data_IF_561634593238
#
_entry.id   IF_561634593238
#
_cell.length_a   1.000
_cell.length_b   1.000
_cell.length_c   1.000
_cell.angle_alpha   90.00
_cell.angle_beta   90.00
_cell.angle_gamma   90.00
#
_symmetry.space_group_name_H-M   'P 1'
#
loop_
_entity.id
_entity.type
_entity.pdbx_description
1 polymer ?
#
# COMPACT_ATOMS: atom_id res chain seq x y z
N UNK A 1 -13.26 10.38 17.27
CA UNK A 1 -13.16 10.02 16.03
C UNK A 1 -12.63 10.89 15.14
N UNK A 2 -12.05 11.05 14.28
CA UNK A 2 -11.82 11.99 13.27
C UNK A 2 -12.74 12.21 12.11
N UNK A 3 -13.53 11.04 11.74
CA UNK A 3 -14.74 11.86 11.41
C UNK A 3 -16.03 13.01 11.78
N UNK A 4 -15.87 12.84 13.17
CA UNK A 4 -16.73 13.49 13.90
C UNK A 4 -15.80 14.83 13.99
N UNK A 5 -15.02 14.77 14.41
CA UNK A 5 -13.83 15.69 14.08
C UNK A 5 -14.16 17.06 13.07
N UNK A 6 -13.79 16.08 12.24
CA UNK A 6 -13.55 16.44 10.44
C UNK A 6 -15.07 17.34 10.17
N UNK A 7 -16.32 16.90 11.12
CA UNK A 7 -17.52 17.34 10.66
C UNK A 7 -17.96 18.77 11.42
N UNK A 8 -17.14 18.91 12.74
CA UNK A 8 -17.03 20.00 13.63
C UNK A 8 -16.01 21.20 12.81
N UNK A 9 -15.79 21.20 11.70
CA UNK A 9 -14.40 22.25 11.28
C UNK A 9 -15.72 23.05 10.40
N UNK A 10 -15.86 24.46 10.39
CA UNK A 10 -16.60 25.14 9.56
C UNK A 10 -16.19 24.78 8.29
N UNK A 11 -17.54 25.05 7.54
CA UNK A 11 -17.18 24.95 6.26
C UNK A 11 -16.57 25.98 5.16
N UNK A 12 -15.48 25.18 4.61
CA UNK A 12 -15.09 26.79 3.68
C UNK A 12 -16.34 27.22 2.57
N UNK A 13 -15.34 28.48 2.56
CA UNK A 13 -16.42 29.64 1.72
C UNK A 13 -15.88 29.34 -0.01
N UNK A 14 -15.07 28.36 -0.24
CA UNK A 14 -14.63 28.09 -1.85
C UNK A 14 -15.60 26.95 -2.30
N UNK A 15 -16.33 27.58 -3.36
CA UNK A 15 -17.74 26.61 -3.94
C UNK A 15 -16.57 25.86 -4.61
N UNK A 16 -16.98 24.53 -5.09
CA UNK A 16 -16.34 23.24 -5.32
C UNK A 16 -16.67 23.47 -6.73
N UNK A 17 -15.32 23.73 -7.94
CA UNK A 17 -15.31 23.21 -9.71
C UNK A 17 -15.76 22.73 -9.48
N UNK A 18 -16.25 22.63 -11.16
CA UNK A 18 -16.81 22.09 -12.06
C UNK A 18 -15.81 20.53 -12.17
N UNK A 19 -16.77 19.63 -12.81
CA UNK A 19 -15.80 18.40 -12.85
C UNK A 19 -15.29 18.64 -14.61
N UNK A 20 -13.48 18.49 -14.70
CA UNK A 20 -13.37 18.76 -15.33
C UNK A 20 -12.93 17.75 -16.19
N UNK A 21 -13.17 16.72 -16.00
CA UNK A 21 -12.83 15.35 -17.01
C UNK A 21 -13.58 14.96 -17.87
N UNK A 22 -12.93 14.90 -19.22
CA UNK A 22 -13.32 14.58 -20.70
C UNK A 22 -13.94 13.31 -20.40
N UNK A 23 -15.18 12.88 -21.33
CA UNK A 23 -16.01 12.12 -21.85
C UNK A 23 -14.59 10.67 -21.76
N UNK A 24 -15.25 9.49 -21.13
CA UNK A 24 -16.48 9.24 -20.91
C UNK A 24 -16.12 9.06 -19.19
N UNK A 25 -14.90 9.88 -18.98
CA UNK A 25 -14.57 10.20 -17.50
C UNK A 25 -15.70 10.69 -16.31
N UNK A 26 -16.21 11.82 -17.23
CA UNK A 26 -17.36 12.56 -16.53
C UNK A 26 -18.60 11.98 -16.07
N UNK A 27 -18.57 10.65 -16.35
CA UNK A 27 -19.72 9.75 -16.41
C UNK A 27 -19.50 9.11 -14.73
N UNK A 28 -20.25 9.62 -13.55
CA UNK A 28 -19.81 9.15 -12.24
C UNK A 28 -20.38 7.74 -12.33
N UNK A 29 -21.23 7.34 -12.87
CA UNK A 29 -22.42 6.00 -12.97
C UNK A 29 -21.61 5.23 -13.29
N UNK A 30 -19.79 5.29 -14.42
CA UNK A 30 -18.96 4.03 -14.42
C UNK A 30 -18.17 3.68 -13.59
N UNK A 31 -17.91 5.06 -12.44
CA UNK A 31 -17.24 4.83 -11.17
C UNK A 31 -17.74 3.80 -10.35
N UNK A 32 -19.61 3.38 -10.61
CA UNK A 32 -19.58 2.72 -9.45
C UNK A 32 -20.15 1.35 -10.50
N UNK A 33 -19.95 1.07 -11.68
CA UNK A 33 -19.45 -0.44 -12.05
C UNK A 33 -18.36 -0.48 -12.21
N UNK A 34 -17.60 0.29 -11.64
CA UNK A 34 -15.97 0.17 -11.62
C UNK A 34 -15.59 -0.68 -10.22
N UNK A 35 -16.63 0.41 -8.88
CA UNK A 35 -16.69 -0.16 -8.07
C UNK A 35 -17.15 -1.57 -7.56
N UNK A 36 -18.01 -2.22 -8.70
CA UNK A 36 -18.63 -3.29 -8.39
C UNK A 36 -17.39 -4.70 -8.86
N UNK A 37 -16.78 -4.17 -9.58
CA UNK A 37 -15.98 -5.37 -9.89
C UNK A 37 -14.30 -4.94 -9.01
N UNK A 38 -14.14 -4.23 -8.43
CA UNK A 38 -12.77 -3.99 -8.03
C UNK A 38 -13.30 -3.63 -6.38
N UNK A 39 -14.20 -3.28 -5.86
CA UNK A 39 -14.07 -3.20 -4.35
C UNK A 39 -14.81 -3.93 -3.62
N UNK A 40 -14.68 -4.28 -2.36
CA UNK A 40 -15.30 -5.49 -1.58
C UNK A 40 -15.21 -4.53 -0.40
N UNK A 41 -16.75 -4.27 0.23
CA UNK A 41 -16.89 -3.48 1.26
C UNK A 41 -16.67 -4.36 2.99
N UNK A 42 -15.59 -3.89 3.22
CA UNK A 42 -15.54 -4.13 4.37
C UNK A 42 -14.77 -3.33 5.46
N UNK A 43 -14.94 -3.58 6.88
CA UNK A 43 -13.90 -3.14 7.27
C UNK A 43 -13.19 -4.06 7.79
N UNK A 44 -11.31 -3.56 6.92
CA UNK A 44 -10.49 -4.72 7.55
C UNK A 44 -10.72 -3.96 9.09
N UNK A 45 -10.74 -5.74 9.71
CA UNK A 45 -10.94 -5.77 11.15
C UNK A 45 -9.30 -5.24 11.89
N UNK A 46 -9.48 -4.07 12.53
CA UNK A 46 -8.42 -3.77 13.55
C UNK A 46 -8.04 -4.48 14.25
N UNK A 47 -6.79 -5.17 13.75
CA UNK A 47 -6.04 -6.13 14.61
C UNK A 47 -5.08 -6.21 15.89
N UNK A 48 -5.45 -6.44 17.19
CA UNK A 48 -4.93 -5.87 18.08
C UNK A 48 -3.65 -5.90 18.21
N UNK A 49 -2.52 -4.72 18.90
CA UNK A 49 -1.48 -5.24 18.85
C UNK A 49 -1.00 -6.66 19.65
N UNK A 50 -1.52 -7.20 20.27
CA UNK A 50 -1.16 -8.54 20.45
C UNK A 50 -1.70 -9.57 19.95
N UNK A 51 -2.58 -9.57 18.63
CA UNK A 51 -2.65 -10.69 17.32
C UNK A 51 -0.86 -11.22 17.30
N UNK A 52 -1.57 -12.30 16.47
CA UNK A 52 -0.24 -13.53 15.41
C UNK A 52 0.29 -12.27 15.02
N UNK A 53 1.48 -12.05 14.72
CA UNK A 53 2.48 -11.55 14.01
C UNK A 53 2.27 -11.41 12.54
N UNK A 54 1.74 -12.73 11.62
CA UNK A 54 1.04 -12.59 10.51
C UNK A 54 0.07 -11.87 10.47
N UNK A 55 -1.12 -12.18 11.25
CA UNK A 55 -2.18 -11.04 11.55
C UNK A 55 -2.51 -9.57 11.67
N UNK A 56 -1.14 -9.39 12.58
CA UNK A 56 -0.88 -7.94 12.69
C UNK A 56 0.15 -7.28 11.36
N UNK A 57 0.57 -8.23 10.69
CA UNK A 57 1.32 -7.45 9.84
C UNK A 57 0.55 -7.33 8.26
N UNK A 58 -0.49 -8.54 8.40
CA UNK A 58 -1.49 -8.34 7.06
C UNK A 58 -2.39 -6.54 7.06
N UNK A 59 -2.53 -6.93 8.52
CA UNK A 59 -3.66 -5.56 8.48
C UNK A 59 -2.65 -4.14 8.56
N UNK A 60 -1.39 -4.23 8.84
CA UNK A 60 -0.49 -3.32 8.77
C UNK A 60 -0.08 -2.99 7.39
N UNK A 61 -0.15 -3.80 6.81
CA UNK A 61 0.51 -4.09 5.18
C UNK A 61 -0.76 -3.49 4.15
N UNK A 62 -1.91 -4.37 4.11
CA UNK A 62 -3.08 -3.93 3.44
C UNK A 62 -4.02 -2.93 3.86
N UNK A 63 -4.19 -2.94 4.89
CA UNK A 63 -5.22 -1.78 5.90
C UNK A 63 -4.49 -0.17 5.85
N UNK A 64 -3.38 -0.27 6.54
CA UNK A 64 -2.76 0.90 6.83
C UNK A 64 -1.94 1.37 6.45
N UNK A 65 -0.93 0.41 5.74
CA UNK A 65 0.04 0.79 4.70
C UNK A 65 -0.28 0.83 3.19
N UNK A 66 -1.27 0.05 2.88
CA UNK A 66 -1.43 -0.10 1.45
C UNK A 66 -0.71 -0.49 0.64
N UNK A 67 0.44 -1.34 1.28
CA UNK A 67 1.45 -1.40 0.21
C UNK A 67 1.34 -2.18 -1.11
N UNK A 68 -0.04 -2.97 -1.22
CA UNK A 68 -0.17 -2.98 -2.44
C UNK A 68 -0.96 -2.27 -3.73
N UNK A 69 -1.09 -0.93 -3.34
CA UNK A 69 -1.58 0.39 -4.04
C UNK A 69 -0.55 0.99 -5.60
N UNK A 70 1.08 0.60 -4.67
CA UNK A 70 2.20 1.10 -5.68
C UNK A 70 3.61 -0.38 -5.58
N UNK A 71 2.52 -1.67 -5.14
CA UNK A 71 3.56 -2.77 -5.26
C UNK A 71 2.80 -3.97 -6.03
N UNK A 72 1.16 -3.20 -6.56
CA UNK A 72 0.35 -4.60 -7.36
C UNK A 72 0.22 -4.21 -8.70
N UNK A 73 0.73 -4.48 -10.08
CA UNK A 73 0.40 -3.33 -11.48
C UNK A 73 -1.70 -4.07 -11.71
N UNK A 74 -1.22 -2.79 -12.64
CA UNK A 74 -2.89 -2.29 -12.97
C UNK A 74 -3.32 -3.21 -14.26
N UNK A 75 -4.59 -3.86 -13.93
CA UNK A 75 -5.31 -4.62 -15.24
C UNK A 75 -5.68 -3.33 -16.25
N UNK A 76 -6.12 -3.68 -17.34
CA UNK A 76 -6.83 -2.47 -18.99
C UNK A 76 -7.61 -1.84 -18.29
N UNK A 77 -8.22 -2.76 -17.10
CA UNK A 77 -9.49 -1.37 -16.44
C UNK A 77 -9.25 -0.78 -15.13
N UNK A 78 -8.00 -0.48 -14.84
CA UNK A 78 -7.31 0.18 -13.69
C UNK A 78 -7.39 -0.45 -12.67
N UNK A 79 -8.21 -1.28 -12.23
CA UNK A 79 -8.23 -1.90 -11.14
C UNK A 79 -6.59 -2.83 -10.72
N UNK A 80 -6.60 -3.70 -9.15
CA UNK A 80 -5.43 -3.94 -9.02
C UNK A 80 -5.26 -5.20 -9.61
N UNK A 81 -4.45 -6.24 -10.62
CA UNK A 81 -4.22 -7.40 -10.87
C UNK A 81 -3.91 -8.23 -9.18
N UNK A 82 -5.08 -9.01 -8.94
CA UNK A 82 -5.03 -9.90 -7.93
C UNK A 82 -4.01 -10.83 -8.12
N UNK A 83 -4.16 -11.50 -9.42
CA UNK A 83 -2.84 -12.69 -9.64
C UNK A 83 -1.40 -11.98 -9.75
N UNK A 84 -1.31 -11.14 -9.92
CA UNK A 84 0.33 -10.29 -9.83
C UNK A 84 0.35 -9.04 -7.88
N UNK A 85 -0.67 -9.84 -7.57
CA UNK A 85 -0.25 -9.07 -5.65
C UNK A 85 0.76 -8.74 -5.30
N UNK A 86 1.48 -7.85 -5.09
CA UNK A 86 3.15 -7.50 -4.24
C UNK A 86 3.60 -7.98 -5.25
N UNK A 87 3.72 -8.31 -6.40
CA UNK A 87 4.53 -8.91 -7.49
C UNK A 87 5.59 -7.33 -8.43
N UNK A 88 5.15 -6.16 -7.71
CA UNK A 88 5.83 -5.16 -8.56
C UNK A 88 5.02 -4.69 -9.50
N UNK A 89 5.26 -3.36 -10.42
CA UNK A 89 4.73 -2.44 -11.03
C UNK A 89 5.32 -1.70 -11.81
N UNK A 90 4.91 -0.92 -12.57
CA UNK A 90 5.34 -0.01 -13.70
C UNK A 90 4.39 0.97 -13.35
N UNK A 91 4.78 2.33 -12.27
CA UNK A 91 3.86 3.42 -12.32
C UNK A 91 4.44 4.84 -12.97
N UNK A 92 3.59 5.77 -13.32
CA UNK A 92 4.20 6.83 -13.60
C UNK A 92 5.81 7.53 -13.31
N UNK A 93 5.67 7.52 -12.14
CA UNK A 93 7.06 7.91 -11.51
C UNK A 93 8.06 6.48 -11.76
N UNK A 94 7.97 5.20 -12.07
CA UNK A 94 8.53 4.46 -12.33
C UNK A 94 8.35 3.04 -12.04
N UNK A 95 9.50 1.95 -11.99
CA UNK A 95 9.41 1.05 -11.37
C UNK A 95 9.37 0.46 -9.93
N UNK A 96 8.43 -0.02 -9.37
CA UNK A 96 7.98 -0.52 -8.07
C UNK A 96 8.55 -2.10 -7.87
N UNK A 97 9.42 -1.89 -6.89
CA UNK A 97 9.77 -3.30 -7.09
C UNK A 97 8.98 -4.46 -6.15
N UNK A 98 8.78 -5.85 -6.92
CA UNK A 98 8.11 -6.74 -6.05
C UNK A 98 8.69 -7.67 -4.95
N UNK A 99 8.13 -7.55 -4.18
CA UNK A 99 7.81 -7.31 -2.37
C UNK A 99 7.43 -8.90 -1.33
N UNK A 100 7.26 -9.96 -2.88
CA UNK A 100 6.83 -11.18 -2.57
C UNK A 100 8.13 -11.81 -2.01
N UNK A 101 8.30 -12.99 -1.71
CA UNK A 101 9.36 -13.71 -0.99
C UNK A 101 10.36 -14.14 -2.56
N UNK A 102 9.93 -14.08 -3.79
CA UNK A 102 10.66 -14.38 -4.87
C UNK A 102 11.70 -12.90 -4.73
N UNK A 103 11.79 -12.13 -4.55
CA UNK A 103 13.17 -10.86 -4.24
C UNK A 103 13.37 -10.65 -2.71
N UNK A 104 12.08 -10.59 -1.90
CA UNK A 104 12.47 -10.74 -0.44
C UNK A 104 13.64 -11.83 -0.01
N UNK A 105 13.16 -12.92 -0.34
CA UNK A 105 13.98 -13.72 -0.07
C UNK A 105 15.73 -14.00 0.05
N UNK A 106 16.51 -12.83 -0.64
CA UNK A 106 17.72 -12.45 -0.26
C UNK A 106 17.82 -10.92 0.29
N UNK A 107 16.64 -11.11 0.89
CA UNK A 107 17.39 -9.93 2.38
C UNK A 107 16.58 -10.63 3.53
N UNK A 108 17.57 -10.51 4.77
CA UNK A 108 17.30 -10.83 6.00
C UNK A 108 16.31 -10.42 6.53
N UNK A 109 15.32 -10.73 7.62
CA UNK A 109 14.59 -9.75 8.33
C UNK A 109 15.02 -8.71 9.13
N UNK A 110 16.21 -8.82 9.15
CA UNK A 110 17.13 -7.42 10.20
C UNK A 110 17.13 -6.50 9.06
N UNK A 111 17.59 -6.90 7.45
CA UNK A 111 17.75 -6.12 6.36
C UNK A 111 16.28 -5.20 6.09
N UNK A 112 14.91 -6.45 5.92
CA UNK A 112 14.06 -5.29 5.97
C UNK A 112 14.00 -4.43 6.66
N UNK A 113 13.64 -5.12 8.43
CA UNK A 113 13.20 -4.16 9.33
C UNK A 113 14.09 -2.77 8.92
N UNK A 114 15.41 -2.77 8.74
CA UNK A 114 16.63 -1.77 8.81
C UNK A 114 15.80 -0.92 7.66
N UNK A 115 15.56 -1.24 6.07
CA UNK A 115 14.97 -0.80 5.00
C UNK A 115 13.99 0.60 5.41
N UNK A 116 13.25 -0.86 5.75
CA UNK A 116 11.91 0.20 6.42
C UNK A 116 12.12 1.14 7.32
N UNK A 117 13.04 1.15 8.16
CA UNK A 117 13.03 2.48 9.26
C UNK A 117 14.26 3.72 8.78
N UNK A 118 15.40 3.13 8.01
CA UNK A 118 16.38 4.34 7.52
C UNK A 118 16.20 4.44 5.71
N UNK A 119 15.22 3.44 5.02
CA UNK A 119 15.59 3.43 4.15
C UNK A 119 16.84 3.14 3.15
N UNK A 120 17.65 2.68 4.14
CA UNK A 120 19.00 2.09 3.55
C UNK A 120 19.05 0.20 2.94
N UNK A 121 19.51 0.46 1.95
CA UNK A 121 19.45 -1.12 1.39
C UNK A 121 20.34 -2.03 1.68
N UNK A 122 20.79 -3.19 1.77
CA UNK A 122 21.77 -3.86 2.12
C UNK A 122 23.32 -3.55 1.39
N UNK A 123 22.89 -3.34 0.34
CA UNK A 123 23.76 -3.41 -1.05
C UNK A 123 23.77 -1.26 -1.04
N UNK A 124 23.54 -0.41 0.22
CA UNK A 124 24.38 0.60 0.13
C UNK A 124 23.43 1.86 -0.32
N UNK A 125 22.01 0.88 -1.71
CA UNK A 125 20.97 2.10 -2.22
C UNK A 125 20.58 2.61 -1.14
N UNK A 126 19.81 3.89 -1.52
CA UNK A 126 19.14 4.71 -0.79
C UNK A 126 17.22 4.51 -1.55
N UNK A 127 16.32 3.87 -0.17
CA UNK A 127 14.90 4.42 -1.16
C UNK A 127 15.15 5.59 -2.00
N UNK A 128 14.19 5.86 -2.95
CA UNK A 128 13.96 6.90 -3.68
C UNK A 128 13.03 7.30 -3.42
N UNK A 129 11.75 8.47 -4.18
CA UNK A 129 10.82 8.67 -4.39
C UNK A 129 9.61 7.85 -5.01
N UNK A 130 8.63 7.71 -4.67
CA UNK A 130 7.79 8.36 -3.12
C UNK A 130 8.32 6.74 -2.08
N UNK A 131 9.00 5.79 -2.15
CA UNK A 131 9.21 4.74 -1.05
C UNK A 131 10.03 5.93 0.24
N UNK A 132 10.72 6.75 -0.16
CA UNK A 132 11.24 7.32 0.67
C UNK A 132 10.53 8.15 1.94
N UNK A 133 9.24 8.97 1.28
CA UNK A 133 8.43 9.30 2.22
C UNK A 133 7.47 8.16 2.30
N UNK A 134 7.10 6.98 2.50
CA UNK A 134 6.28 6.14 2.68
C UNK A 134 7.24 5.70 4.38
N UNK A 135 8.48 5.72 3.93
CA UNK A 135 9.73 5.59 5.07
C UNK A 135 9.22 6.23 6.15
N UNK A 136 10.41 7.71 5.86
CA UNK A 136 10.39 8.78 6.65
C UNK A 136 8.62 9.37 7.21
N UNK A 137 7.52 9.15 7.07
CA UNK A 137 6.61 9.47 7.21
C UNK A 137 5.59 8.46 7.81
N UNK A 138 6.08 6.99 7.97
CA UNK A 138 5.02 6.02 8.30
C UNK A 138 5.97 4.86 8.71
N UNK A 139 6.61 3.81 8.13
CA UNK A 139 7.32 2.70 8.57
C UNK A 139 8.33 2.78 9.31
N UNK A 140 8.97 4.04 9.48
CA UNK A 140 9.89 4.34 10.72
C UNK A 140 9.38 4.87 11.62
N UNK A 141 8.69 4.76 12.01
CA UNK A 141 7.41 5.28 13.23
C UNK A 141 6.93 4.69 13.76
N UNK A 142 6.92 2.80 12.98
CA UNK A 142 6.60 1.44 13.88
C UNK A 142 7.56 1.50 14.94
N UNK A 143 6.65 0.62 15.89
CA UNK A 143 7.67 -0.16 17.16
C UNK A 143 8.11 -1.46 16.55
N UNK A 144 8.89 -1.78 16.74
CA UNK A 144 9.55 -2.92 16.67
C UNK A 144 9.19 -4.28 16.43
N UNK A 145 7.82 -4.38 17.39
CA UNK A 145 7.00 -5.45 16.99
C UNK A 145 5.96 -5.56 15.87
N UNK A 146 5.72 -4.21 15.46
CA UNK A 146 4.91 -3.65 14.77
C UNK A 146 5.61 -4.13 12.98
N UNK A 147 7.13 -3.23 13.22
CA UNK A 147 8.01 -3.94 11.98
C UNK A 147 8.08 -5.22 11.91
N UNK A 148 8.62 -6.16 13.32
CA UNK A 148 8.74 -7.34 12.50
C UNK A 148 7.60 -8.46 12.24
N UNK A 149 6.23 -7.95 12.81
CA UNK A 149 4.77 -8.51 12.38
C UNK A 149 4.83 -7.69 10.51
N UNK A 150 5.01 -6.73 10.20
CA UNK A 150 4.55 -6.78 8.58
C UNK A 150 5.88 -7.70 8.36
N UNK A 151 7.08 -7.68 8.44
CA UNK A 151 8.51 -8.63 7.82
C UNK A 151 7.57 -10.23 7.86
N UNK A 152 6.97 -10.30 9.15
CA UNK A 152 6.58 -11.67 8.97
C UNK A 152 5.15 -11.96 8.19
N UNK A 153 4.40 -11.28 7.95
CA UNK A 153 3.28 -11.44 6.83
C UNK A 153 3.85 -11.04 5.51
N UNK A 154 4.70 -10.37 5.26
CA UNK A 154 5.35 -10.40 3.62
C UNK A 154 6.03 -12.11 3.28
N UNK A 155 6.98 -12.19 4.50
CA UNK A 155 7.50 -13.86 4.07
C UNK A 155 5.86 -14.75 3.93
N UNK A 156 5.02 -14.64 4.43
CA UNK A 156 4.27 -15.15 4.13
C UNK A 156 3.28 -15.29 2.54
N UNK A 157 3.75 -14.48 2.17
CA UNK A 157 3.17 -14.03 0.72
C UNK A 157 3.42 -15.35 -0.09
N UNK A 158 2.71 -15.74 -1.01
CA UNK A 158 3.00 -16.24 -2.48
C UNK A 158 3.88 -15.89 -3.15
N UNK A 159 5.13 -16.51 -3.44
CA UNK A 159 6.22 -16.16 -4.39
C UNK A 159 5.57 -15.90 -5.30
N UNK A 160 5.63 -14.94 -6.43
CA UNK A 160 5.67 -14.65 -8.12
C UNK A 160 6.82 -13.73 -8.49
N UNK A 161 6.89 -14.31 -9.57
CA UNK A 161 7.90 -13.77 -10.93
C UNK A 161 7.60 -11.90 -10.67
N UNK A 162 6.23 -11.60 -11.12
CA UNK A 162 6.31 -10.03 -11.33
C UNK A 162 6.28 -10.03 -12.80
N UNK A 163 5.34 -8.72 -12.87
CA UNK A 163 5.95 -7.82 -14.48
C UNK A 163 7.26 -7.55 -14.68
N UNK A 164 7.50 -8.12 -16.01
CA UNK A 164 9.35 -8.18 -16.05
C UNK A 164 9.33 -6.67 -16.63
#
# INVERSE_FOLDING_TARGET
DLWAYLKTLPATRQANKEHELRFPYNLRILVSGWKMMFFSPGAGSATAPAAPPEARGAYLVNVLGHCGECHTPRNALGGPDKSQLFAGAKIPEGKVPNITPTRLKNWSDAELKEYLTTGTAPNGDVAVDPMSEVITNSTSKLNPADLAAVVAYLRTLPAREGVK
#
